data_IF_773444472399
#
_entry.id   IF_773444472399
#
_cell.length_a   1.000
_cell.length_b   1.000
_cell.length_c   1.000
_cell.angle_alpha   90.00
_cell.angle_beta   90.00
_cell.angle_gamma   90.00
#
_symmetry.space_group_name_H-M   'P 1'
#
loop_
_entity.id
_entity.type
_entity.pdbx_description
1 polymer ?
#
# COMPACT_ATOMS: atom_id res chain seq x y z
N UNK A 1 -25.69 -26.45 10.47
CA UNK A 1 -23.96 -26.84 9.93
C UNK A 1 -24.22 -26.78 8.81
N UNK A 2 -22.83 -26.05 7.96
CA UNK A 2 -22.62 -26.10 6.63
C UNK A 2 -22.26 -27.25 6.11
N UNK A 3 -22.52 -28.30 5.74
CA UNK A 3 -21.65 -29.56 5.44
C UNK A 3 -21.07 -29.35 3.32
N UNK A 4 -19.86 -29.19 3.87
CA UNK A 4 -18.96 -28.97 2.37
C UNK A 4 -18.98 -30.14 1.77
N UNK A 5 -19.26 -30.38 0.38
CA UNK A 5 -19.14 -31.69 -0.29
C UNK A 5 -17.74 -32.11 -1.10
N UNK A 6 -17.38 -30.70 -1.08
CA UNK A 6 -16.14 -30.75 -2.36
C UNK A 6 -15.18 -29.13 -2.05
N UNK A 7 -14.35 -29.23 -3.12
CA UNK A 7 -13.25 -27.87 -2.83
C UNK A 7 -13.99 -26.77 -3.72
N UNK A 8 -14.62 -26.84 -4.42
CA UNK A 8 -15.27 -25.46 -5.08
C UNK A 8 -16.77 -24.71 -3.81
N UNK A 9 -16.95 -25.89 -3.68
CA UNK A 9 -18.13 -25.80 -2.21
C UNK A 9 -17.41 -25.07 -1.00
N UNK A 10 -16.02 -25.87 -0.80
CA UNK A 10 -15.01 -24.92 0.14
C UNK A 10 -14.25 -23.72 -0.14
N UNK A 11 -13.91 -23.32 -1.14
CA UNK A 11 -13.24 -22.17 -1.67
C UNK A 11 -14.51 -20.77 -1.74
N UNK A 12 -15.71 -21.63 -2.31
CA UNK A 12 -17.36 -20.80 -2.16
C UNK A 12 -17.54 -20.66 -0.09
N UNK A 13 -17.10 -21.04 0.11
CA UNK A 13 -16.81 -20.92 2.14
C UNK A 13 -15.96 -20.62 2.69
N UNK A 14 -14.72 -20.22 2.29
CA UNK A 14 -13.71 -19.59 2.60
C UNK A 14 -14.02 -17.97 1.70
N UNK A 15 -14.25 -17.70 0.64
CA UNK A 15 -14.26 -16.29 -0.13
C UNK A 15 -14.78 -15.50 0.27
N UNK A 16 -15.51 -15.13 1.55
CA UNK A 16 -16.01 -13.68 2.39
C UNK A 16 -14.55 -13.49 3.03
N UNK A 17 -14.25 -14.87 4.11
CA UNK A 17 -12.83 -14.53 4.75
C UNK A 17 -11.50 -14.01 4.20
N UNK A 18 -11.61 -14.83 2.54
CA UNK A 18 -10.23 -14.46 2.30
C UNK A 18 -10.41 -12.40 1.81
N UNK A 19 -11.46 -12.37 1.54
CA UNK A 19 -11.46 -10.80 1.15
C UNK A 19 -11.97 -9.76 2.03
N UNK A 20 -12.20 -10.00 3.09
CA UNK A 20 -12.15 -9.17 4.58
C UNK A 20 -10.41 -9.66 4.87
N UNK A 21 -9.57 -10.53 4.92
CA UNK A 21 -8.55 -10.78 5.07
C UNK A 21 -7.65 -9.76 4.00
N UNK A 22 -7.56 -9.72 2.95
CA UNK A 22 -7.22 -9.02 1.89
C UNK A 22 -7.28 -7.64 2.32
N UNK A 23 -8.81 -7.21 2.52
CA UNK A 23 -8.98 -5.99 2.59
C UNK A 23 -8.00 -5.58 4.00
N UNK A 24 -8.11 -5.83 5.18
CA UNK A 24 -7.35 -5.33 5.86
C UNK A 24 -5.68 -5.36 5.88
N UNK A 25 -4.94 -6.12 4.81
CA UNK A 25 -3.62 -6.57 4.60
C UNK A 25 -3.64 -5.40 3.42
N UNK A 26 -4.25 -4.63 2.98
CA UNK A 26 -4.38 -3.68 1.78
C UNK A 26 -4.23 -2.45 2.45
N UNK A 27 -5.05 -2.12 3.78
CA UNK A 27 -5.31 -1.35 4.60
C UNK A 27 -3.84 -0.95 5.30
N UNK A 28 -3.21 -1.84 5.79
CA UNK A 28 -1.97 -2.06 6.75
C UNK A 28 -0.76 -1.28 5.94
N UNK A 29 -0.59 -1.35 4.32
CA UNK A 29 -0.17 -1.41 3.44
C UNK A 29 -0.38 -0.04 2.98
N UNK A 30 -1.70 0.54 2.76
CA UNK A 30 -2.09 2.02 2.46
C UNK A 30 -1.82 2.83 3.86
N UNK A 31 -1.99 2.81 5.12
CA UNK A 31 -1.32 3.18 6.45
C UNK A 31 0.11 3.40 6.05
N UNK A 32 1.05 2.64 5.84
CA UNK A 32 2.38 2.55 6.11
C UNK A 32 2.42 3.54 4.79
N UNK A 33 2.28 3.50 3.31
CA UNK A 33 2.50 4.30 2.34
C UNK A 33 2.02 6.05 3.00
N UNK A 34 0.86 6.11 3.10
CA UNK A 34 0.92 7.41 3.86
C UNK A 34 1.82 7.81 5.16
N UNK A 35 1.96 7.09 5.65
CA UNK A 35 3.26 7.84 6.55
C UNK A 35 4.68 8.24 5.68
N UNK A 36 5.14 7.23 4.77
CA UNK A 36 6.50 7.61 3.96
C UNK A 36 5.96 8.88 3.56
N UNK A 37 5.06 8.88 2.95
CA UNK A 37 4.29 10.28 2.05
C UNK A 37 4.79 11.37 2.80
N UNK A 38 3.85 11.14 4.64
CA UNK A 38 4.03 12.23 5.34
C UNK A 38 5.51 12.91 5.71
N UNK A 39 6.38 11.44 5.91
CA UNK A 39 7.59 12.09 6.04
C UNK A 39 8.62 12.13 5.25
N UNK A 40 8.34 12.11 3.82
CA UNK A 40 9.09 13.02 2.90
C UNK A 40 8.44 13.99 3.14
N UNK A 41 7.60 14.52 3.28
CA UNK A 41 6.99 16.23 3.33
C UNK A 41 7.83 17.08 4.45
N UNK A 42 8.19 15.90 5.30
CA UNK A 42 8.55 16.04 7.03
C UNK A 42 9.58 16.70 6.70
N UNK A 43 10.87 15.81 5.54
CA UNK A 43 12.40 15.92 5.79
C UNK A 43 12.85 17.07 5.05
N UNK A 44 12.43 17.83 4.31
CA UNK A 44 12.30 18.76 3.69
C UNK A 44 11.65 20.12 3.94
N UNK A 45 12.38 21.50 4.09
CA UNK A 45 11.02 22.38 3.69
C UNK A 45 11.91 23.68 2.43
N UNK A 46 10.71 23.45 1.34
CA UNK A 46 11.07 23.63 0.10
C UNK A 46 11.60 25.36 -0.26
N UNK A 47 12.85 25.58 -0.36
CA UNK A 47 13.72 27.21 -1.12
C UNK A 47 13.71 27.36 -2.31
N UNK A 48 13.58 26.11 -3.19
CA UNK A 48 13.50 26.67 -4.70
C UNK A 48 12.46 26.46 -5.08
N UNK A 49 11.64 25.97 -4.86
CA UNK A 49 10.47 26.08 -5.49
C UNK A 49 9.01 25.84 -4.36
N UNK A 50 7.76 26.25 -5.14
CA UNK A 50 6.81 26.11 -4.12
C UNK A 50 5.99 24.93 -4.15
N UNK A 51 6.19 24.65 -2.88
CA UNK A 51 5.25 22.99 -2.17
C UNK A 51 4.10 22.91 -3.03
N UNK A 52 3.92 21.76 -3.56
CA UNK A 52 2.99 21.06 -4.05
C UNK A 52 2.57 19.80 -3.09
N UNK A 53 0.87 19.28 -3.48
CA UNK A 53 0.61 18.18 -2.24
C UNK A 53 -0.06 16.88 -2.71
N UNK A 54 -0.08 17.26 -4.17
CA UNK A 54 -0.87 16.44 -5.20
C UNK A 54 -0.46 14.84 -4.90
N UNK A 55 1.11 14.91 -4.44
CA UNK A 55 2.11 13.21 -3.86
C UNK A 55 1.37 13.30 -2.33
N UNK A 56 1.62 14.19 -1.54
CA UNK A 56 1.11 13.45 -0.34
C UNK A 56 -0.53 13.40 -0.14
N UNK A 57 -1.11 13.51 -1.41
CA UNK A 57 -2.75 13.38 -1.37
C UNK A 57 -2.51 12.04 -2.08
N UNK A 58 -1.91 11.18 -3.05
CA UNK A 58 -2.06 10.57 -4.33
C UNK A 58 -2.02 8.97 -3.75
N UNK A 59 -2.14 8.55 -2.49
CA UNK A 59 -2.13 7.53 -1.97
C UNK A 59 -3.59 6.84 -2.23
N UNK A 60 -4.31 5.80 -2.68
CA UNK A 60 -5.31 5.34 -2.99
C UNK A 60 -4.97 4.26 -3.00
N UNK A 61 -6.18 3.51 -1.91
CA UNK A 61 -6.74 2.28 -1.69
C UNK A 61 -7.74 1.78 -2.18
N UNK A 62 -7.92 0.44 -2.87
CA UNK A 62 -9.23 -0.47 -3.63
C UNK A 62 -9.35 -1.20 -2.64
N UNK A 63 -10.77 -1.25 -2.37
CA UNK A 63 -11.21 -2.63 -1.46
C UNK A 63 -10.90 -3.69 -1.94
N UNK A 64 -10.84 -4.39 -1.54
CA UNK A 64 -10.72 -6.06 -2.02
C UNK A 64 -11.99 -7.11 -2.37
N UNK A 65 -11.82 -7.48 -3.74
CA UNK A 65 -12.63 -7.74 -4.25
C UNK A 65 -12.50 -9.59 -4.68
N UNK A 66 -13.58 -10.12 -5.13
CA UNK A 66 -13.32 -11.29 -6.34
C UNK A 66 -12.76 -11.52 -6.95
N UNK A 67 -11.96 -11.54 -7.89
CA UNK A 67 -11.71 -11.75 -8.97
C UNK A 67 -11.52 -12.96 -9.34
N UNK A 68 -12.00 -14.30 -10.55
CA UNK A 68 -11.83 -15.39 -10.69
C UNK A 68 -11.07 -16.39 -9.20
N UNK A 69 -12.22 -16.38 -8.37
CA UNK A 69 -11.60 -17.12 -7.26
C UNK A 69 -10.32 -16.85 -6.73
N UNK A 70 -9.98 -15.28 -6.98
CA UNK A 70 -9.07 -14.59 -5.78
C UNK A 70 -9.42 -13.42 -5.06
N UNK A 71 -9.08 -13.38 -4.30
CA UNK A 71 -9.39 -12.14 -3.48
C UNK A 71 -8.15 -11.27 -3.39
N UNK A 72 -8.85 -9.91 -4.48
CA UNK A 72 -7.41 -9.06 -4.71
C UNK A 72 -7.84 -7.74 -3.96
N UNK A 73 -7.01 -7.26 -3.61
CA UNK A 73 -6.71 -5.36 -3.49
C UNK A 73 -6.14 -4.69 -4.07
N UNK A 74 -5.99 -3.58 -4.21
CA UNK A 74 -5.05 -2.52 -4.70
C UNK A 74 -4.43 -1.26 -3.94
N UNK A 75 -3.47 -0.98 -3.26
CA UNK A 75 -2.66 0.08 -3.23
C UNK A 75 -1.65 0.60 -4.20
N UNK A 76 -1.57 1.88 -4.17
CA UNK A 76 -1.10 3.04 -5.47
C UNK A 76 -1.07 4.34 -5.01
N UNK A 77 -0.03 4.81 -5.87
CA UNK A 77 -0.17 6.26 -5.94
C UNK A 77 -0.31 6.78 -7.26
N UNK A 78 -1.53 7.52 -7.35
CA UNK A 78 -2.25 7.92 -8.42
C UNK A 78 -1.32 8.95 -9.56
N UNK A 79 -0.29 8.57 -10.42
CA UNK A 79 0.44 9.64 -10.56
C UNK A 79 -0.15 10.08 -11.77
N UNK A 80 -1.53 9.82 -12.22
CA UNK A 80 -2.25 11.12 -13.50
C UNK A 80 -2.92 11.95 -12.55
N UNK A 81 -3.53 11.82 -11.56
CA UNK A 81 -3.93 12.77 -11.03
C UNK A 81 -3.19 13.98 -10.33
N UNK A 82 -1.78 13.75 -10.28
CA UNK A 82 -0.88 14.76 -9.95
C UNK A 82 -0.11 16.10 -11.02
N UNK A 83 -1.18 16.49 -11.44
CA UNK A 83 -0.88 17.66 -12.26
C UNK A 83 -0.40 19.17 -12.43
N UNK A 84 -0.65 18.95 -10.84
CA UNK A 84 0.37 20.65 -10.38
C UNK A 84 1.51 21.10 -10.33
N UNK A 85 2.33 20.08 -10.92
CA UNK A 85 3.72 20.87 -11.15
C UNK A 85 3.97 20.96 -12.09
N UNK A 86 4.96 22.72 -12.00
CA UNK A 86 5.88 22.74 -13.03
C UNK A 86 6.72 21.95 -14.10
N UNK A 87 6.24 22.12 -14.89
CA UNK A 87 7.50 21.29 -15.69
C UNK A 87 7.82 19.51 -15.65
N UNK A 88 7.17 18.62 -14.36
CA UNK A 88 7.27 17.60 -13.63
C UNK A 88 5.95 17.10 -13.86
N UNK A 89 5.93 15.76 -14.52
CA UNK A 89 4.70 14.83 -14.60
C UNK A 89 4.67 14.49 -13.47
N UNK A 90 3.57 14.04 -12.33
CA UNK A 90 3.08 12.84 -11.42
C UNK A 90 4.10 11.66 -11.24
N UNK A 91 4.40 11.19 -12.43
CA UNK A 91 5.26 9.97 -12.52
C UNK A 91 6.99 10.65 -12.09
N UNK A 92 7.31 11.54 -12.44
CA UNK A 92 8.86 12.04 -12.42
C UNK A 92 8.34 12.26 -11.04
N UNK A 93 8.02 12.92 -10.40
CA UNK A 93 7.40 13.35 -8.74
C UNK A 93 7.79 12.24 -7.56
N UNK A 94 7.03 10.88 -8.53
CA UNK A 94 7.13 9.82 -7.60
C UNK A 94 8.40 9.03 -7.62
N UNK A 95 9.20 9.18 -8.84
CA UNK A 95 10.33 8.31 -9.33
C UNK A 95 11.18 9.29 -8.65
N UNK A 96 11.10 10.55 -8.41
CA UNK A 96 12.45 11.19 -7.38
C UNK A 96 12.15 11.09 -5.89
N UNK A 97 10.72 10.86 -5.50
CA UNK A 97 10.63 10.49 -4.23
C UNK A 97 11.19 9.50 -3.89
N UNK A 98 11.00 8.29 -4.59
CA UNK A 98 11.77 7.04 -4.49
C UNK A 98 12.79 7.28 -4.42
N UNK A 99 13.63 7.94 -5.23
CA UNK A 99 15.34 7.83 -5.11
C UNK A 99 15.63 9.07 -3.94
N UNK A 100 14.93 9.71 -2.98
CA UNK A 100 14.94 10.22 -2.03
C UNK A 100 15.35 11.73 -2.12
N UNK A 101 14.97 11.74 -3.45
CA UNK A 101 14.84 13.75 -4.04
C UNK A 101 14.12 14.58 -3.35
N UNK A 102 14.05 15.67 -3.84
CA UNK A 102 13.10 16.82 -3.70
C UNK A 102 12.98 17.59 -4.86
N UNK A 103 11.85 17.14 -5.72
CA UNK A 103 11.38 18.03 -6.84
C UNK A 103 13.23 17.68 -7.90
N UNK A 104 13.21 16.49 -7.99
CA UNK A 104 14.70 16.46 -8.74
C UNK A 104 16.48 16.47 -7.83
N UNK A 105 16.29 17.11 -6.74
CA UNK A 105 17.29 17.66 -5.74
C UNK A 105 17.76 16.68 -4.85
N UNK A 106 18.57 16.97 -4.36
CA UNK A 106 19.28 15.82 -3.06
C UNK A 106 19.33 17.48 -1.97
N UNK A 107 17.98 17.69 -1.47
CA UNK A 107 17.83 18.06 -0.17
C UNK A 107 17.55 17.63 0.63
N UNK A 108 18.59 16.76 1.64
CA UNK A 108 18.28 16.18 2.77
C UNK A 108 18.72 15.03 2.93
N UNK A 109 19.26 14.76 4.02
CA UNK A 109 20.25 13.50 4.40
C UNK A 109 19.17 12.50 4.87
N UNK A 110 17.89 12.49 5.00
CA UNK A 110 17.07 11.72 5.59
C UNK A 110 15.77 11.51 5.03
N UNK A 111 16.13 11.70 3.75
CA UNK A 111 14.51 11.64 2.78
C UNK A 111 14.43 9.76 2.83
N UNK A 112 12.62 9.65 2.90
CA UNK A 112 12.73 8.08 2.56
C UNK A 112 12.54 8.30 1.03
N UNK A 113 12.92 6.68 0.91
CA UNK A 113 12.47 6.39 -0.31
C UNK A 113 11.31 5.45 -0.35
N UNK A 114 9.97 6.51 -0.58
CA UNK A 114 8.69 6.42 -0.33
C UNK A 114 8.18 5.05 -0.48
N UNK A 115 8.69 4.60 -1.91
CA UNK A 115 7.37 3.18 -2.47
C UNK A 115 8.93 1.93 -1.60
N UNK A 116 9.68 2.11 -2.09
CA UNK A 116 10.89 0.83 -1.52
C UNK A 116 10.53 0.71 0.12
N UNK A 117 10.83 2.20 0.97
CA UNK A 117 10.21 1.80 2.59
C UNK A 117 8.78 1.45 2.74
N UNK A 118 8.14 1.94 2.15
CA UNK A 118 6.96 1.29 2.13
C UNK A 118 6.99 -0.45 1.91
N UNK A 119 7.31 -0.42 1.36
CA UNK A 119 7.18 -2.49 0.43
C UNK A 119 8.32 -3.28 1.58
N UNK A 120 9.55 -2.27 2.09
CA UNK A 120 10.65 -3.23 3.13
C UNK A 120 9.47 -3.09 4.58
N UNK A 121 8.85 -2.00 4.85
CA UNK A 121 8.25 -2.31 6.33
C UNK A 121 6.92 -2.91 5.83
N UNK A 122 6.61 -3.28 5.30
CA UNK A 122 4.91 -4.38 5.07
C UNK A 122 5.33 -5.72 4.50
N UNK A 123 5.42 -5.27 3.29
CA UNK A 123 5.48 -6.63 2.62
C UNK A 123 6.73 -7.57 2.38
N UNK A 124 7.53 -6.45 2.52
CA UNK A 124 9.04 -7.49 2.77
C UNK A 124 8.91 -8.22 3.96
N UNK A 125 8.94 -7.67 5.12
CA UNK A 125 9.20 -7.80 6.42
C UNK A 125 8.47 -9.22 7.40
N UNK A 126 7.62 -9.43 6.34
CA UNK A 126 6.52 -10.61 6.76
C UNK A 126 5.42 -10.07 7.69
N UNK A 127 5.10 -8.91 8.04
CA UNK A 127 4.42 -8.74 9.00
C UNK A 127 2.71 -8.73 7.88
N UNK A 128 2.69 -8.77 7.14
CA UNK A 128 1.44 -9.27 6.12
C UNK A 128 1.14 -10.84 6.65
N UNK A 129 2.18 -11.43 6.77
CA UNK A 129 2.08 -13.23 6.28
C UNK A 129 1.70 -13.26 7.74
N UNK A 130 2.17 -12.73 8.88
CA UNK A 130 1.82 -12.62 9.79
C UNK A 130 0.01 -12.03 10.25
N UNK A 131 -0.36 -11.49 9.95
CA UNK A 131 -1.47 -10.90 10.24
C UNK A 131 -2.37 -11.55 9.68
N UNK A 132 -2.11 -12.36 8.11
CA UNK A 132 -2.99 -12.96 7.79
C UNK A 132 -3.24 -14.41 8.28
N UNK A 133 -2.08 -14.62 8.69
CA UNK A 133 -2.48 -15.68 9.86
C UNK A 133 -3.07 -15.54 10.57
N UNK A 134 -2.79 -14.64 11.89
CA UNK A 134 -3.59 -14.04 12.85
C UNK A 134 -4.38 -14.18 12.48
N UNK A 135 -5.88 -13.70 11.62
CA UNK A 135 -7.07 -13.33 10.70
C UNK A 135 -7.25 -14.49 10.19
N UNK A 136 -6.69 -15.46 9.88
CA UNK A 136 -7.44 -17.00 9.77
C UNK A 136 -7.76 -17.85 10.96
N UNK A 137 -6.83 -17.65 11.77
CA UNK A 137 -6.54 -18.21 12.99
C UNK A 137 -8.06 -17.89 13.95
N UNK A 138 -8.22 -16.62 13.84
CA UNK A 138 -9.37 -15.57 14.47
C UNK A 138 -10.81 -15.88 14.14
N UNK A 139 -11.01 -17.02 12.37
CA UNK A 139 -11.78 -17.43 11.90
C UNK A 139 -12.11 -18.75 11.87
N UNK A 140 -11.16 -19.45 13.05
CA UNK A 140 -11.41 -20.94 13.37
C UNK A 140 -10.62 -21.75 11.98
N UNK A 141 -9.89 -20.95 11.21
CA UNK A 141 -8.91 -21.95 10.73
C UNK A 141 -7.70 -22.73 11.16
N UNK A 142 -7.28 -23.56 11.00
CA UNK A 142 -6.02 -24.22 12.00
C UNK A 142 -5.08 -24.15 10.77
N UNK A 143 -4.39 -22.85 10.59
CA UNK A 143 -3.24 -22.95 10.17
C UNK A 143 -1.85 -22.17 10.84
N UNK A 144 -0.84 -23.17 10.29
CA UNK A 144 0.44 -22.81 10.97
C UNK A 144 1.38 -21.96 9.86
N UNK A 145 2.59 -21.38 10.52
CA UNK A 145 3.74 -20.52 9.69
C UNK A 145 4.62 -22.32 9.36
#
# INVERSE_FOLDING_TARGET
>A
MKIINNVAELEKAIQSDMRVMVDKLAQRVYETLNFFLQEYYNSYNPIYYRRQYDFLRSAIKVDARIVRGKAVAYVYIDTDSMDNYYEASGLQVATWANEGLHGGLKVGGTTPHVWDDTMKNTVENGELLTEALSYLQSKGFAVKM
#
